data_IF_987558701497
#
_entry.id   IF_987558701497
#
_cell.length_a   1.000
_cell.length_b   1.000
_cell.length_c   1.000
_cell.angle_alpha   90.00
_cell.angle_beta   90.00
_cell.angle_gamma   90.00
#
_symmetry.space_group_name_H-M   'P 1'
#
loop_
_entity.id
_entity.type
_entity.pdbx_description
1 polymer ?
#
# COMPACT_ATOMS: atom_id res chain seq x y z
N UNK A 1 -2.92 19.13 -11.87
CA UNK A 1 -2.56 19.87 -13.19
C UNK A 1 -0.54 19.84 -12.90
N UNK A 2 0.32 19.73 -11.83
CA UNK A 2 1.54 19.08 -12.36
C UNK A 2 1.88 17.65 -13.27
N UNK A 3 1.24 16.74 -12.80
CA UNK A 3 1.08 15.29 -13.11
C UNK A 3 0.61 15.10 -14.79
N UNK A 4 0.01 16.07 -14.86
CA UNK A 4 -0.57 16.55 -16.14
C UNK A 4 0.08 16.98 -17.37
N UNK A 5 0.74 17.60 -17.00
CA UNK A 5 2.49 18.62 -17.64
C UNK A 5 2.90 17.65 -17.88
N UNK A 6 3.62 16.61 -16.63
CA UNK A 6 4.57 16.00 -17.07
C UNK A 6 3.85 14.76 -17.68
N UNK A 7 3.25 14.04 -17.87
CA UNK A 7 2.80 13.18 -19.13
C UNK A 7 2.35 13.60 -20.10
N UNK A 8 1.70 15.03 -20.49
CA UNK A 8 1.28 15.38 -21.68
C UNK A 8 2.12 16.26 -22.29
N UNK A 9 2.82 17.32 -21.85
CA UNK A 9 3.88 18.07 -22.14
C UNK A 9 5.27 17.55 -22.00
N UNK A 10 5.66 16.96 -21.12
CA UNK A 10 7.18 16.23 -20.92
C UNK A 10 7.50 15.06 -21.50
N UNK A 11 6.36 14.17 -21.69
CA UNK A 11 6.37 12.80 -22.24
C UNK A 11 6.41 11.70 -20.92
N UNK A 12 6.10 11.79 -20.00
CA UNK A 12 6.92 11.01 -18.75
C UNK A 12 5.49 10.33 -18.62
N UNK A 13 5.90 9.10 -19.30
CA UNK A 13 4.71 7.85 -19.05
C UNK A 13 5.26 7.38 -17.68
N UNK A 14 3.85 6.36 -17.57
CA UNK A 14 4.13 5.55 -16.48
C UNK A 14 4.15 6.28 -15.40
N UNK A 15 4.05 7.33 -14.88
CA UNK A 15 4.35 8.25 -13.93
C UNK A 15 2.72 8.61 -13.16
N UNK A 16 3.31 7.72 -11.38
CA UNK A 16 1.56 7.80 -10.96
C UNK A 16 1.97 8.93 -9.55
N UNK A 17 0.80 9.02 -9.44
CA UNK A 17 0.78 9.60 -8.16
C UNK A 17 -0.40 9.23 -6.89
N UNK A 18 0.07 9.52 -5.76
CA UNK A 18 -1.14 9.30 -4.56
C UNK A 18 -1.09 10.68 -3.63
N UNK A 19 -1.62 11.12 -3.29
CA UNK A 19 -1.67 12.43 -2.81
C UNK A 19 -0.50 13.59 -3.41
N UNK A 20 0.69 13.30 -2.06
CA UNK A 20 1.82 14.14 -2.39
C UNK A 20 2.86 12.95 -2.85
N UNK A 21 2.66 11.74 -2.72
CA UNK A 21 4.24 10.97 -3.16
C UNK A 21 3.65 10.87 -4.50
N UNK A 22 5.03 10.59 -5.48
CA UNK A 22 4.92 10.62 -7.05
C UNK A 22 5.88 9.13 -7.56
N UNK A 23 5.40 8.56 -8.04
CA UNK A 23 6.28 7.12 -8.27
C UNK A 23 6.31 6.55 -9.59
N UNK A 24 7.17 6.07 -10.02
CA UNK A 24 7.23 5.32 -11.65
C UNK A 24 8.10 4.11 -11.82
N UNK A 25 8.56 4.00 -13.02
CA UNK A 25 9.29 2.44 -13.25
C UNK A 25 10.10 3.43 -14.51
N UNK A 26 11.25 2.73 -14.76
CA UNK A 26 12.51 3.13 -15.52
C UNK A 26 13.39 1.69 -15.60
N UNK A 27 13.59 2.09 -16.79
CA UNK A 27 14.87 0.91 -17.17
C UNK A 27 15.88 1.00 -16.11
N UNK A 28 16.90 0.41 -15.68
CA UNK A 28 18.12 0.98 -14.43
C UNK A 28 19.11 1.45 -15.13
N UNK A 29 19.37 1.08 -16.40
CA UNK A 29 20.92 2.16 -17.36
C UNK A 29 20.19 3.17 -18.02
N UNK A 30 18.46 3.44 -18.19
CA UNK A 30 17.96 4.45 -18.26
C UNK A 30 18.44 5.93 -17.36
N UNK A 31 19.65 6.59 -17.17
CA UNK A 31 19.76 7.69 -16.27
C UNK A 31 20.00 8.72 -16.94
N UNK A 32 20.04 9.80 -15.77
CA UNK A 32 20.13 10.91 -16.25
C UNK A 32 21.25 12.24 -15.33
N UNK A 33 21.79 12.92 -15.75
CA UNK A 33 22.58 13.87 -14.63
C UNK A 33 21.73 14.72 -14.19
N UNK A 34 21.32 15.01 -13.15
CA UNK A 34 21.01 15.94 -11.98
C UNK A 34 21.59 17.04 -11.74
N UNK A 35 21.98 18.00 -12.18
CA UNK A 35 22.57 19.04 -11.41
C UNK A 35 22.54 19.35 -10.08
N UNK A 36 21.23 19.53 -9.37
CA UNK A 36 20.97 19.96 -7.96
C UNK A 36 21.23 19.20 -6.82
N UNK A 37 21.38 18.12 -7.16
CA UNK A 37 21.83 16.74 -6.26
C UNK A 37 23.46 16.25 -6.59
N UNK A 38 23.70 16.73 -7.79
CA UNK A 38 25.21 16.25 -8.30
C UNK A 38 25.16 15.08 -8.34
N UNK A 39 24.40 14.06 -9.35
CA UNK A 39 24.07 12.35 -9.33
C UNK A 39 22.97 12.35 -10.39
N UNK A 40 23.41 10.77 -10.45
CA UNK A 40 22.87 10.24 -11.60
C UNK A 40 21.50 9.50 -11.31
N UNK A 41 20.18 10.01 -11.57
CA UNK A 41 18.85 9.33 -11.51
C UNK A 41 18.41 9.13 -12.72
N UNK A 42 17.40 7.68 -12.36
CA UNK A 42 16.84 7.22 -13.15
C UNK A 42 15.97 8.51 -14.44
N UNK A 43 15.72 8.38 -15.05
CA UNK A 43 16.05 9.21 -16.59
C UNK A 43 14.22 10.01 -15.99
N UNK A 44 13.20 9.06 -15.76
CA UNK A 44 12.29 9.90 -15.59
C UNK A 44 11.85 10.38 -14.32
N UNK A 45 12.55 10.39 -13.46
CA UNK A 45 12.72 11.56 -11.73
C UNK A 45 13.42 12.08 -11.69
N UNK A 46 14.63 12.52 -12.98
CA UNK A 46 15.63 13.25 -12.90
C UNK A 46 14.53 14.32 -14.31
N UNK A 47 13.50 13.94 -14.84
CA UNK A 47 12.85 14.85 -15.95
C UNK A 47 11.77 15.35 -15.45
N UNK A 48 11.36 14.58 -14.12
CA UNK A 48 9.96 15.15 -13.11
C UNK A 48 10.58 16.12 -12.02
N UNK A 49 12.04 16.40 -11.74
CA UNK A 49 12.80 17.02 -10.95
C UNK A 49 13.37 18.60 -11.67
N UNK A 50 13.13 18.37 -13.01
CA UNK A 50 13.58 19.40 -13.47
C UNK A 50 12.48 19.95 -14.03
N UNK A 51 11.02 19.36 -14.41
CA UNK A 51 9.83 19.98 -14.16
C UNK A 51 9.15 20.94 -13.26
N UNK A 52 9.77 20.55 -11.85
CA UNK A 52 9.72 20.93 -10.45
C UNK A 52 10.42 21.96 -10.37
N UNK A 53 11.51 22.37 -10.56
CA UNK A 53 12.88 23.04 -11.16
C UNK A 53 11.82 24.36 -11.47
N UNK A 54 11.72 23.82 -12.85
CA UNK A 54 10.65 25.01 -13.94
C UNK A 54 9.49 25.74 -13.33
N UNK A 55 8.98 24.98 -12.65
CA UNK A 55 8.02 25.35 -11.90
C UNK A 55 7.69 26.25 -10.70
N UNK A 56 9.09 26.15 -9.75
CA UNK A 56 9.57 26.44 -8.78
C UNK A 56 9.23 25.74 -7.49
N UNK A 57 8.72 24.18 -7.89
CA UNK A 57 8.19 23.40 -6.55
C UNK A 57 9.28 23.13 -5.67
N UNK A 58 9.19 23.19 -4.70
CA UNK A 58 10.68 22.51 -3.79
C UNK A 58 10.34 21.09 -3.46
N UNK A 59 11.41 20.65 -3.60
CA UNK A 59 11.53 19.07 -3.32
C UNK A 59 12.83 18.88 -2.67
N UNK A 60 12.93 17.95 -2.23
CA UNK A 60 14.47 17.00 -1.51
C UNK A 60 15.10 16.36 -1.45
N UNK A 61 16.13 15.48 -1.71
CA UNK A 61 16.73 15.23 -2.22
C UNK A 61 16.88 13.62 -1.20
N UNK A 62 16.59 13.80 0.27
CA UNK A 62 16.48 12.49 0.75
C UNK A 62 15.15 12.03 0.32
N UNK A 63 14.14 12.54 0.01
CA UNK A 63 13.16 12.11 -0.49
C UNK A 63 12.86 11.67 -1.89
N UNK A 64 14.05 11.81 -2.65
CA UNK A 64 14.42 11.29 -3.97
C UNK A 64 14.82 9.80 -4.02
N UNK A 65 14.36 8.93 -3.66
CA UNK A 65 14.80 7.13 -3.69
C UNK A 65 14.37 6.69 -5.31
N UNK A 66 15.01 5.67 -4.94
CA UNK A 66 15.63 5.12 -6.33
C UNK A 66 16.01 3.41 -6.18
N UNK A 67 15.15 2.34 -6.71
CA UNK A 67 15.71 1.02 -6.44
C UNK A 67 15.07 -0.17 -6.95
N UNK A 68 15.31 -1.61 -6.48
CA UNK A 68 14.87 -2.44 -7.18
C UNK A 68 13.77 -2.77 -6.37
N UNK A 69 14.18 -2.58 -4.83
CA UNK A 69 13.13 -2.56 -3.93
C UNK A 69 12.94 -1.08 -3.40
N UNK A 70 10.99 -0.68 -3.52
CA UNK A 70 10.47 0.48 -2.40
C UNK A 70 9.58 0.44 -1.98
N UNK A 71 9.70 1.40 -0.88
CA UNK A 71 8.25 1.47 -0.23
C UNK A 71 7.59 2.57 -0.68
N UNK A 72 6.36 1.79 -1.34
CA UNK A 72 5.65 3.09 -2.34
C UNK A 72 4.11 2.81 -1.40
N UNK A 73 2.77 4.07 -1.20
CA UNK A 73 2.24 3.55 -0.19
C UNK A 73 2.16 3.20 1.34
N UNK A 74 3.12 2.78 1.66
CA UNK A 74 3.13 1.70 2.81
C UNK A 74 3.06 0.01 2.53
N UNK A 75 3.38 -0.27 1.37
CA UNK A 75 3.57 -1.36 0.71
C UNK A 75 5.36 -1.66 0.17
N UNK A 76 5.38 -2.42 0.00
CA UNK A 76 6.93 -2.91 -0.40
C UNK A 76 6.29 -3.16 -1.83
N UNK A 77 7.45 -2.49 -2.74
CA UNK A 77 7.10 -2.84 -4.25
C UNK A 77 8.75 -3.68 -4.67
N UNK A 78 8.90 -4.77 -4.97
CA UNK A 78 9.78 -5.47 -5.90
C UNK A 78 9.74 -5.26 -7.35
N UNK A 79 10.56 -4.92 -7.85
CA UNK A 79 10.33 -4.65 -9.77
C UNK A 79 11.27 -5.99 -10.14
N UNK A 80 12.23 -6.37 -9.13
CA UNK A 80 12.90 -8.18 -10.00
C UNK A 80 11.70 -8.92 -9.46
N UNK A 81 11.31 -9.46 -8.54
CA UNK A 81 10.09 -10.39 -8.22
C UNK A 81 9.30 -9.77 -9.06
N UNK A 82 8.89 -8.68 -9.38
CA UNK A 82 7.40 -8.45 -9.87
C UNK A 82 6.61 -8.18 -8.85
N UNK A 83 6.36 -8.05 -7.30
CA UNK A 83 5.81 -8.46 -6.24
C UNK A 83 5.33 -7.04 -5.78
N UNK A 84 4.09 -6.94 -4.96
CA UNK A 84 3.58 -6.11 -4.05
C UNK A 84 3.11 -6.74 -2.63
N UNK A 85 4.56 -6.16 -1.90
CA UNK A 85 3.63 -6.98 0.22
C UNK A 85 3.49 -6.11 0.65
N UNK A 86 3.43 -6.43 1.82
CA UNK A 86 3.00 -6.05 3.01
C UNK A 86 4.85 -5.76 3.82
N UNK A 87 5.38 -4.71 4.26
CA UNK A 87 6.65 -4.86 5.24
C UNK A 87 6.54 -5.59 6.20
N UNK A 88 7.44 -6.57 6.49
CA UNK A 88 7.49 -7.39 7.70
C UNK A 88 7.55 -7.12 9.54
N UNK A 89 7.28 -5.56 9.16
CA UNK A 89 6.44 -4.90 10.53
C UNK A 89 5.40 -4.90 10.36
N UNK A 90 4.71 -4.18 8.81
CA UNK A 90 3.35 -3.75 8.99
C UNK A 90 2.44 -5.02 9.30
N UNK A 91 2.82 -6.04 8.57
CA UNK A 91 2.60 -7.53 8.16
C UNK A 91 2.18 -8.22 10.36
N UNK A 92 3.54 -7.57 10.46
CA UNK A 92 3.44 -8.10 11.81
C UNK A 92 2.52 -7.76 13.34
N UNK A 93 2.41 -6.22 13.13
CA UNK A 93 1.24 -5.51 13.73
C UNK A 93 -0.20 -5.75 13.19
N UNK A 94 -0.38 -5.89 12.06
CA UNK A 94 -1.67 -6.09 11.56
C UNK A 94 -1.81 -7.91 12.47
N UNK A 95 -1.47 -8.55 12.08
CA UNK A 95 -1.19 -9.77 12.62
C UNK A 95 -1.72 -9.86 14.33
N UNK A 96 -0.95 -8.90 15.03
CA UNK A 96 -0.88 -8.61 16.21
C UNK A 96 -2.35 -8.08 16.80
N UNK A 97 -2.55 -7.13 16.12
CA UNK A 97 -3.68 -6.69 16.28
C UNK A 97 -4.83 -7.55 15.99
N UNK A 98 -5.14 -8.14 15.34
CA UNK A 98 -6.08 -9.20 14.90
C UNK A 98 -6.55 -10.26 15.76
N UNK A 99 -5.34 -10.81 16.43
CA UNK A 99 -4.79 -11.69 17.47
C UNK A 99 -5.24 -11.21 18.66
N UNK A 100 -5.58 -9.69 19.01
CA UNK A 100 -5.73 -9.03 20.55
C UNK A 100 -7.25 -8.78 20.22
N UNK A 101 -7.50 -8.57 18.87
CA UNK A 101 -8.88 -8.25 18.69
C UNK A 101 -10.08 -9.32 18.83
N UNK A 102 -9.13 -11.06 18.44
CA UNK A 102 -9.74 -12.05 18.71
C UNK A 102 -9.84 -13.14 20.21
N UNK A 103 -8.98 -12.16 21.15
CA UNK A 103 -8.69 -12.42 22.15
C UNK A 103 -10.52 -11.77 23.15
N UNK A 104 -11.26 -11.19 22.55
CA UNK A 104 -12.02 -10.10 23.16
C UNK A 104 -13.39 -10.76 23.04
N UNK A 105 -14.09 -11.11 24.51
CA UNK A 105 -15.55 -11.19 23.84
C UNK A 105 -16.52 -10.24 23.29
N UNK A 106 -16.03 -9.21 23.70
CA UNK A 106 -16.92 -7.86 22.93
C UNK A 106 -16.06 -6.82 22.80
N UNK A 107 -16.02 -5.88 21.76
CA UNK A 107 -15.33 -4.65 21.75
C UNK A 107 -16.00 -3.85 21.47
N UNK A 108 -15.78 -2.44 21.42
CA UNK A 108 -16.46 -1.06 20.90
C UNK A 108 -16.31 -1.05 19.42
N UNK A 109 -18.23 -0.68 19.23
CA UNK A 109 -17.58 0.19 17.16
C UNK A 109 -16.82 0.49 16.65
N UNK A 110 -16.16 1.50 17.53
CA UNK A 110 -14.89 1.89 16.74
C UNK A 110 -13.82 0.95 16.72
N UNK A 111 -14.14 -0.10 17.72
CA UNK A 111 -12.66 -1.13 17.55
C UNK A 111 -12.93 -1.90 16.01
N UNK A 112 -14.07 -2.46 15.85
CA UNK A 112 -14.61 -2.86 14.96
C UNK A 112 -14.07 -2.37 13.42
N UNK A 113 -14.66 -0.82 13.18
CA UNK A 113 -14.43 0.09 12.29
C UNK A 113 -12.75 0.10 12.43
N UNK A 114 -11.82 0.16 13.04
CA UNK A 114 -10.86 0.41 12.96
C UNK A 114 -10.17 -1.06 12.48
N UNK A 115 -10.68 -2.11 12.88
CA UNK A 115 -10.28 -3.51 12.52
C UNK A 115 -10.53 -3.58 10.78
N UNK A 116 -11.68 -3.12 10.30
CA UNK A 116 -12.38 -3.17 8.69
C UNK A 116 -11.51 -2.37 8.17
N UNK A 117 -10.51 -0.83 8.80
CA UNK A 117 -10.19 0.29 8.42
C UNK A 117 -9.12 -0.48 7.83
N UNK A 118 -8.18 -1.20 9.01
CA UNK A 118 -6.69 -1.69 8.42
C UNK A 118 -6.20 -2.79 7.87
N UNK A 119 -7.76 -3.37 8.05
CA UNK A 119 -8.12 -4.94 7.18
C UNK A 119 -7.82 -4.94 5.59
N UNK A 120 -8.97 -3.76 5.62
CA UNK A 120 -9.27 -3.21 4.03
C UNK A 120 -7.93 -2.65 3.56
N UNK A 121 -7.06 -1.70 4.48
CA UNK A 121 -5.67 -1.60 3.90
C UNK A 121 -4.90 -2.35 3.27
N UNK A 122 -4.50 -3.76 3.77
CA UNK A 122 -3.62 -4.81 3.65
C UNK A 122 -4.24 -5.45 2.59
N UNK A 123 -5.79 -5.90 2.31
CA UNK A 123 -6.38 -6.43 1.61
C UNK A 123 -5.85 -5.93 -0.19
N UNK A 124 -5.24 -4.30 0.04
CA UNK A 124 -3.98 -3.74 -1.50
C UNK A 124 -3.90 -5.20 -1.78
N UNK A 125 -3.32 -5.55 -1.34
CA UNK A 125 -2.30 -6.66 -1.05
C UNK A 125 -2.48 -8.53 -0.90
N UNK A 126 -3.85 -8.16 -0.82
CA UNK A 126 -4.40 -10.12 -0.57
C UNK A 126 -5.83 -9.80 -1.19
N UNK A 127 -6.20 -9.40 -1.98
CA UNK A 127 -7.60 -8.78 -2.69
C UNK A 127 -8.63 -10.50 -2.33
N UNK A 128 -7.95 -11.33 -2.27
CA UNK A 128 -8.69 -13.16 -2.24
C UNK A 128 -8.57 -12.95 -1.07
N UNK A 129 -8.59 -12.36 -0.22
CA UNK A 129 -9.40 -12.63 1.53
C UNK A 129 -10.42 -11.45 1.76
N UNK A 130 -10.72 -10.57 0.79
CA UNK A 130 -11.74 -9.57 0.56
C UNK A 130 -13.04 -10.39 1.23
N UNK A 131 -13.51 -11.61 1.23
CA UNK A 131 -14.57 -12.01 2.19
C UNK A 131 -14.54 -12.16 3.27
N UNK A 132 -13.19 -12.03 3.94
CA UNK A 132 -12.79 -12.29 5.42
C UNK A 132 -13.81 -10.78 6.23
N UNK A 133 -14.13 -9.63 5.46
CA UNK A 133 -14.59 -8.87 6.15
C UNK A 133 -16.02 -8.51 6.01
N UNK A 134 -16.69 -9.71 5.34
CA UNK A 134 -18.39 -9.62 5.11
C UNK A 134 -18.95 -9.34 6.68
N UNK A 135 -18.65 -10.51 7.29
CA UNK A 135 -19.54 -10.60 8.72
C UNK A 135 -19.41 -9.95 9.41
N UNK A 136 -17.97 -9.05 9.24
CA UNK A 136 -17.38 -7.67 10.51
C UNK A 136 -18.55 -6.12 9.50
N UNK A 137 -18.54 -6.21 8.41
CA UNK A 137 -19.04 -4.90 8.05
C UNK A 137 -20.61 -4.78 8.33
N UNK A 138 -21.92 -6.31 8.20
CA UNK A 138 -22.33 -6.88 8.48
C UNK A 138 -22.81 -6.50 10.20
N UNK A 139 -21.76 -6.72 10.79
CA UNK A 139 -21.95 -6.50 12.29
C UNK A 139 -22.72 -5.20 12.53
N UNK A 140 -21.82 -4.34 11.50
CA UNK A 140 -22.03 -2.60 12.33
C UNK A 140 -22.83 -1.82 11.06
N UNK A 141 -22.86 -2.07 10.13
CA UNK A 141 -23.17 -1.49 8.85
C UNK A 141 -24.80 -0.83 8.95
N UNK A 142 -25.62 -1.65 9.79
CA UNK A 142 -26.89 -0.75 10.57
C UNK A 142 -26.42 0.21 11.87
N UNK A 143 -25.08 0.09 12.52
CA UNK A 143 -25.40 0.73 13.85
C UNK A 143 -24.32 2.03 13.60
N UNK A 144 -24.51 3.17 12.22
CA UNK A 144 -23.64 3.96 12.19
C UNK A 144 -23.70 5.34 13.25
N UNK A 145 -25.58 4.90 13.37
CA UNK A 145 -26.06 6.14 14.55
C UNK A 145 -25.80 6.26 15.50
N UNK A 146 -25.12 4.98 16.37
CA UNK A 146 -24.88 4.15 17.67
C UNK A 146 -23.64 4.74 18.00
N UNK A 147 -23.53 5.71 19.39
CA UNK A 147 -22.21 5.72 20.02
C UNK A 147 -21.43 5.08 19.83
N UNK A 148 -19.81 5.40 19.40
CA UNK A 148 -18.76 4.47 19.15
C UNK A 148 -18.20 3.66 20.28
N UNK A 149 -18.62 3.73 21.19
CA UNK A 149 -18.53 3.36 22.81
C UNK A 149 -19.00 2.11 22.53
N UNK A 150 -20.31 2.04 21.84
CA UNK A 150 -21.49 0.96 22.05
C UNK A 150 -20.23 -0.51 22.00
N UNK A 151 -20.63 -1.93 23.13
CA UNK A 151 -20.27 -2.96 23.01
C UNK A 151 -20.68 -3.72 21.79
N UNK A 152 -20.14 -4.69 20.84
CA UNK A 152 -20.13 -5.33 20.07
C UNK A 152 -19.76 -6.94 20.29
N UNK A 153 -20.62 -7.80 20.19
CA UNK A 153 -20.01 -9.20 20.62
C UNK A 153 -19.56 -9.76 19.46
N UNK A 154 -18.53 -10.64 19.39
CA UNK A 154 -17.55 -11.07 18.23
C UNK A 154 -18.35 -12.66 18.30
N UNK A 155 -19.27 -12.89 17.17
CA UNK A 155 -19.84 -14.13 16.77
C UNK A 155 -18.66 -14.94 16.29
N UNK A 156 -19.51 -16.33 15.79
CA UNK A 156 -18.10 -17.58 15.52
C UNK A 156 -18.39 -16.72 13.78
N UNK A 157 -18.92 -16.91 13.70
CA UNK A 157 -18.59 -16.10 12.01
C UNK A 157 -17.22 -15.05 11.87
N UNK A 158 -17.56 -13.99 12.62
CA UNK A 158 -16.61 -13.09 12.41
C UNK A 158 -15.02 -13.66 13.22
N UNK A 159 -15.43 -14.75 13.76
CA UNK A 159 -14.21 -15.45 14.59
C UNK A 159 -13.09 -16.39 13.59
N UNK A 160 -14.15 -16.73 12.83
CA UNK A 160 -13.63 -18.01 11.88
C UNK A 160 -13.14 -17.25 10.67
N UNK A 161 -13.65 -16.19 10.12
CA UNK A 161 -13.33 -15.53 8.91
C UNK A 161 -12.11 -14.56 9.28
N UNK A 162 -11.43 -13.75 10.26
CA UNK A 162 -10.37 -13.43 10.98
C UNK A 162 -9.18 -14.40 11.15
N UNK A 163 -9.64 -15.13 11.45
CA UNK A 163 -8.44 -16.74 11.68
C UNK A 163 -8.22 -16.92 10.69
N UNK A 164 -9.29 -17.50 9.26
CA UNK A 164 -8.82 -17.31 8.16
C UNK A 164 -8.15 -16.46 7.10
N UNK A 165 -8.60 -15.30 7.90
CA UNK A 165 -7.47 -14.24 6.98
C UNK A 165 -6.24 -14.25 7.78
N UNK A 166 -5.90 -14.51 9.21
CA UNK A 166 -4.47 -14.23 9.49
C UNK A 166 -3.66 -15.71 9.43
N UNK A 167 -4.26 -16.94 9.13
CA UNK A 167 -3.25 -18.16 9.20
C UNK A 167 -3.18 -18.05 6.98
N UNK A 168 -4.00 -16.78 6.25
CA UNK A 168 -3.28 -16.41 4.73
C UNK A 168 -2.58 -15.48 5.00
N UNK A 169 -2.44 -14.36 5.63
CA UNK A 169 -1.70 -13.29 5.34
C UNK A 169 -0.46 -13.64 5.86
N UNK A 170 -0.44 -14.54 7.13
CA UNK A 170 1.19 -15.45 7.65
C UNK A 170 2.04 -15.96 6.58
N UNK A 171 1.15 -17.00 5.39
CA UNK A 171 1.60 -18.07 4.88
C UNK A 171 1.88 -17.47 3.55
N UNK A 172 1.04 -15.87 3.13
CA UNK A 172 1.71 -15.25 1.63
C UNK A 172 2.55 -14.16 1.33
N UNK A 173 3.23 -14.12 0.44
CA UNK A 173 4.70 -13.20 0.41
C UNK A 173 4.48 -12.18 -0.48
N UNK A 174 2.49 -11.69 -0.53
CA UNK A 174 1.94 -10.85 -1.39
C UNK A 174 1.47 -11.20 -2.60
N UNK A 175 1.50 -9.92 -3.52
CA UNK A 175 0.92 -10.38 -4.75
C UNK A 175 2.02 -10.26 -6.04
N UNK A 176 1.98 -11.43 -6.69
CA UNK A 176 2.95 -11.21 -7.92
C UNK A 176 1.79 -10.49 -9.25
N UNK A 177 2.52 -10.05 -10.14
CA UNK A 177 2.45 -9.18 -11.14
C UNK A 177 2.73 -9.98 -11.85
N UNK A 178 3.66 -10.45 -12.62
CA UNK A 178 3.48 -11.24 -13.71
C UNK A 178 4.40 -12.73 -12.91
N UNK A 179 3.62 -13.75 -13.34
CA UNK A 179 4.69 -14.77 -13.27
C UNK A 179 5.87 -14.94 -14.49
N UNK A 180 6.67 -15.06 -14.47
CA UNK A 180 7.97 -15.31 -15.22
C UNK A 180 7.85 -16.66 -15.71
N UNK A 181 6.87 -16.50 -17.28
CA UNK A 181 7.55 -18.27 -17.93
C UNK A 181 8.98 -18.04 -18.27
N UNK A 182 9.63 -18.64 -16.91
CA UNK A 182 10.93 -18.56 -17.36
C UNK A 182 11.10 -20.31 -18.63
N UNK A 183 10.72 -19.88 -20.00
CA UNK A 183 11.46 -20.65 -20.64
C UNK A 183 12.86 -21.02 -20.66
N UNK A 184 12.76 -22.50 -20.06
CA UNK A 184 13.52 -23.01 -19.69
C UNK A 184 13.13 -24.33 -21.39
#
# INVERSE_FOLDING_TARGET
LVLWIAKHVKGIEDLFAYADDCFSIEVHQRVMWYPPFQRKLPRKQAQLLFLFDELGIPHEERKQISGSILKVIGFNVDTNLMTFSMTAESKSKLLAFIREFLSKWCAPLKDFQRLAGWVNWALNVFPLLRPSLCNVYQKFSEKSDISPHTLLTLNNAIRADLKWLTSHVERSDGIFLLKSVSWA
#
